data_IF_327175617926
#
_entry.id   IF_327175617926
#
_cell.length_a   1.000
_cell.length_b   1.000
_cell.length_c   1.000
_cell.angle_alpha   90.00
_cell.angle_beta   90.00
_cell.angle_gamma   90.00
#
_symmetry.space_group_name_H-M   'P 1'
#
loop_
_entity.id
_entity.type
_entity.pdbx_description
1 polymer ?
#
# COMPACT_ATOMS: atom_id res chain seq x y z
N UNK A 1 0.61 15.90 -28.08
CA UNK A 1 1.61 15.85 -26.90
C UNK A 1 1.95 14.44 -26.50
N UNK A 2 3.23 13.79 -26.87
CA UNK A 2 3.52 12.19 -25.67
C UNK A 2 4.11 12.71 -24.83
N UNK A 3 3.56 11.99 -23.93
CA UNK A 3 4.50 12.12 -22.76
C UNK A 3 5.57 11.05 -22.21
N UNK A 4 6.84 11.30 -22.14
CA UNK A 4 7.50 9.98 -22.91
C UNK A 4 8.37 9.27 -21.96
N UNK A 5 8.15 9.70 -20.57
CA UNK A 5 8.86 8.88 -19.41
C UNK A 5 7.75 8.02 -19.37
N UNK A 6 8.15 6.74 -20.24
CA UNK A 6 7.37 5.77 -20.49
C UNK A 6 8.25 4.24 -19.66
N UNK A 7 8.27 4.70 -18.52
CA UNK A 7 9.01 3.56 -17.80
C UNK A 7 7.54 2.50 -17.71
N UNK A 8 7.25 1.28 -18.31
CA UNK A 8 6.59 0.32 -17.62
C UNK A 8 7.05 -0.61 -17.17
N UNK A 9 6.88 -0.32 -16.00
CA UNK A 9 7.46 -0.82 -14.56
C UNK A 9 6.73 -2.48 -15.15
N UNK A 10 7.77 -2.95 -14.75
CA UNK A 10 7.64 -4.70 -15.01
C UNK A 10 6.18 -5.24 -14.28
N UNK A 11 5.95 -6.29 -15.01
CA UNK A 11 4.26 -7.35 -13.88
C UNK A 11 4.89 -7.50 -12.44
N UNK A 12 6.33 -8.02 -12.32
CA UNK A 12 7.24 -8.47 -11.04
C UNK A 12 7.72 -7.47 -10.02
N UNK A 13 8.03 -6.29 -10.43
CA UNK A 13 8.40 -5.06 -9.89
C UNK A 13 6.91 -4.67 -9.56
N UNK A 14 5.93 -4.62 -9.93
CA UNK A 14 4.59 -3.82 -9.56
C UNK A 14 3.70 -4.88 -8.44
N UNK A 15 3.87 -5.94 -8.41
CA UNK A 15 4.03 -7.04 -7.63
C UNK A 15 4.47 -7.05 -6.38
N UNK A 16 5.79 -6.67 -6.69
CA UNK A 16 6.74 -6.39 -5.29
C UNK A 16 6.50 -5.33 -4.94
N UNK A 17 6.26 -4.29 -5.46
CA UNK A 17 5.50 -3.05 -4.98
C UNK A 17 4.15 -3.29 -4.12
N UNK A 18 3.87 -4.00 -4.61
CA UNK A 18 2.21 -3.54 -4.31
C UNK A 18 2.29 -4.84 -2.91
N UNK A 19 3.18 -5.94 -2.75
CA UNK A 19 3.14 -6.59 -1.50
C UNK A 19 4.13 -6.06 -0.27
N UNK A 20 5.14 -5.02 -0.61
CA UNK A 20 6.23 -4.25 0.24
C UNK A 20 4.77 -2.80 0.74
N UNK A 21 3.74 -2.60 -0.21
CA UNK A 21 2.96 -1.60 0.20
C UNK A 21 1.80 -2.37 1.62
N UNK A 22 1.34 -3.37 0.78
CA UNK A 22 0.95 -4.56 2.15
C UNK A 22 1.39 -4.58 3.62
N UNK A 23 2.34 -5.15 3.21
CA UNK A 23 3.27 -5.50 4.60
C UNK A 23 3.23 -4.45 5.85
N UNK A 24 4.05 -3.04 4.87
CA UNK A 24 3.82 -1.73 5.66
C UNK A 24 3.03 -1.48 6.19
N UNK A 25 1.56 -1.50 5.32
CA UNK A 25 0.41 -1.15 5.71
C UNK A 25 -0.27 -1.88 7.09
N UNK A 26 0.06 -3.45 6.81
CA UNK A 26 -0.47 -4.02 7.67
C UNK A 26 0.32 -3.73 9.33
N UNK A 27 2.00 -3.47 8.70
CA UNK A 27 2.72 -2.81 10.31
C UNK A 27 1.90 -1.77 10.97
N UNK A 28 1.91 -0.89 10.47
CA UNK A 28 1.00 0.77 10.62
C UNK A 28 0.25 0.39 10.75
N UNK A 29 -0.91 -0.44 10.40
CA UNK A 29 -1.88 -0.37 11.15
C UNK A 29 -2.46 -1.13 12.35
N UNK A 30 -1.87 -2.08 12.56
CA UNK A 30 -1.13 -2.80 13.60
C UNK A 30 -0.50 -2.40 14.57
N UNK A 31 0.00 -1.65 14.31
CA UNK A 31 1.02 -0.90 15.22
C UNK A 31 0.38 0.67 16.21
N UNK A 32 -0.92 1.12 15.46
CA UNK A 32 -1.29 2.40 15.40
C UNK A 32 -2.54 2.00 16.15
N UNK A 33 -3.25 0.64 15.73
CA UNK A 33 -4.62 0.22 16.50
C UNK A 33 -4.03 -0.34 17.94
N UNK A 34 -2.74 -0.84 18.16
CA UNK A 34 -2.17 -1.28 19.63
C UNK A 34 -2.70 0.11 20.46
N UNK A 35 -1.58 1.32 19.62
CA UNK A 35 -1.33 2.35 20.54
C UNK A 35 -2.63 2.93 20.98
N UNK A 36 -3.90 3.26 20.06
CA UNK A 36 -5.12 3.53 19.99
C UNK A 36 -5.96 2.89 21.36
N UNK A 37 -6.16 1.25 21.33
CA UNK A 37 -6.09 0.84 22.42
C UNK A 37 -5.38 1.06 23.62
N UNK A 38 -4.72 1.36 23.87
CA UNK A 38 -3.50 2.04 25.11
C UNK A 38 -3.72 3.41 25.39
N UNK A 39 -4.50 3.81 24.79
CA UNK A 39 -5.16 5.38 25.00
C UNK A 39 -3.67 6.41 24.45
N UNK A 40 -3.54 5.86 23.90
CA UNK A 40 -1.98 7.12 23.29
C UNK A 40 -2.62 8.15 22.40
N UNK A 41 -1.54 9.30 22.52
CA UNK A 41 -2.08 10.38 21.96
C UNK A 41 -2.61 10.39 20.29
N UNK A 42 -3.93 11.28 20.14
CA UNK A 42 -5.05 11.66 19.09
C UNK A 42 -4.11 11.55 17.77
N UNK A 43 -3.00 12.07 17.74
CA UNK A 43 -1.85 12.09 16.61
C UNK A 43 -1.59 11.41 16.18
N UNK A 44 -1.63 10.18 17.10
CA UNK A 44 -0.80 8.75 16.68
C UNK A 44 -2.12 8.19 15.49
N UNK A 45 -3.19 8.48 15.55
CA UNK A 45 -4.60 8.12 14.64
C UNK A 45 -3.62 8.16 12.96
N UNK A 46 -3.05 9.21 12.50
CA UNK A 46 -2.68 9.10 11.59
C UNK A 46 -1.52 8.03 11.31
N UNK A 47 -0.93 7.32 12.06
CA UNK A 47 -0.89 5.73 11.54
C UNK A 47 -1.64 4.73 10.79
N UNK A 48 -3.03 5.19 11.56
CA UNK A 48 -3.70 4.07 11.12
C UNK A 48 -4.16 4.15 9.55
N UNK A 49 -4.29 6.13 9.60
CA UNK A 49 -4.98 6.23 7.98
C UNK A 49 -3.43 5.59 6.87
N UNK A 50 -2.09 6.22 7.55
CA UNK A 50 -1.26 5.97 6.68
C UNK A 50 -1.58 4.32 6.38
N UNK A 51 -1.28 3.40 6.99
CA UNK A 51 -1.62 2.02 7.01
C UNK A 51 -2.56 1.44 6.24
N UNK A 52 -3.53 2.29 6.90
CA UNK A 52 -5.17 1.78 5.62
C UNK A 52 -4.36 2.00 3.98
N UNK A 53 -4.49 3.46 4.50
CA UNK A 53 -4.21 3.71 2.53
C UNK A 53 -2.90 2.87 1.78
N UNK A 54 -1.79 2.37 2.61
CA UNK A 54 -0.96 1.69 1.63
C UNK A 54 -0.77 0.11 1.58
N UNK A 55 -2.15 -0.31 2.75
CA UNK A 55 -2.56 -1.20 2.46
C UNK A 55 -3.38 -1.47 1.30
N UNK A 56 -4.81 -0.50 0.95
CA UNK A 56 -5.61 -0.64 0.10
C UNK A 56 -4.98 -0.56 -0.99
N UNK A 57 -4.24 0.75 -1.27
CA UNK A 57 -3.09 0.68 -2.47
C UNK A 57 -2.30 -0.43 -2.86
N UNK A 58 -1.40 -1.26 -2.13
CA UNK A 58 -1.35 -2.39 -2.46
C UNK A 58 -1.67 -3.88 -2.60
N UNK A 59 -3.05 -3.54 -2.10
CA UNK A 59 -4.21 -4.69 -2.49
C UNK A 59 -4.65 -4.35 -4.26
N UNK A 60 -4.75 -2.86 -4.41
CA UNK A 60 -5.46 -2.32 -5.62
C UNK A 60 -4.60 -3.07 -6.52
N UNK A 61 -2.76 -2.35 -6.44
CA UNK A 61 -1.53 -2.70 -7.72
C UNK A 61 -2.01 -4.27 -7.57
N UNK A 62 -2.06 -5.11 -6.68
CA UNK A 62 -2.01 -6.64 -7.25
C UNK A 62 -2.72 -7.27 -7.68
N UNK A 63 -4.18 -6.63 -7.40
CA UNK A 63 -5.39 -6.97 -8.50
C UNK A 63 -5.39 -6.41 -9.97
N UNK A 64 -4.52 -5.33 -9.69
CA UNK A 64 -4.13 -4.34 -11.12
C UNK A 64 -2.81 -5.42 -12.27
N UNK A 65 -2.05 -6.23 -11.90
CA UNK A 65 -0.66 -6.54 -11.88
C UNK A 65 -1.28 -8.41 -12.23
N UNK A 66 -2.32 -8.55 -11.69
CA UNK A 66 -3.41 -9.60 -12.51
C UNK A 66 -4.22 -9.38 -13.52
N UNK A 67 -4.79 -8.54 -13.04
CA UNK A 67 -5.67 -8.49 -14.75
C UNK A 67 -4.68 -7.96 -15.99
N UNK A 68 -3.39 -7.26 -15.76
CA UNK A 68 -2.46 -6.92 -16.73
C UNK A 68 -1.56 -8.39 -17.52
N UNK A 69 -1.91 -9.20 -16.86
CA UNK A 69 -1.57 -10.92 -17.54
C UNK A 69 -2.35 -11.80 -17.94
N UNK A 70 -3.25 -11.00 -17.83
CA UNK A 70 -4.56 -12.11 -18.84
C UNK A 70 -5.38 -11.46 -20.29
N UNK A 71 -4.47 -10.42 -20.58
CA UNK A 71 -5.10 -9.54 -21.97
C UNK A 71 -3.49 -10.10 -22.57
#
# INVERSE_FOLDING_TARGET
>A
MRNETGLRLSTNTLRSIAVTLMVMGIAFLAGGLIWDMNGGPSWLHAFTWVGGWAFGYGVVLLVSARRSVLK
#
